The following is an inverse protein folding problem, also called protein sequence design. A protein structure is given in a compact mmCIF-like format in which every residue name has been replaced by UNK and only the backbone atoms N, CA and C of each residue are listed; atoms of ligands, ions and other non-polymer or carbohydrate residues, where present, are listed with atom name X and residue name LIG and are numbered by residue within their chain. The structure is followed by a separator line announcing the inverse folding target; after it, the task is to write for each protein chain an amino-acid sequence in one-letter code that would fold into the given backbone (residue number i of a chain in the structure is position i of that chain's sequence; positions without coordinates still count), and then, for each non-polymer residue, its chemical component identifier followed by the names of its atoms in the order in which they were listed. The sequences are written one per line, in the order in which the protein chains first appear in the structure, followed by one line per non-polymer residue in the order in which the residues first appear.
data_IF_596254341464
#
_entry.id   IF_596254341464
#
_cell.length_a   1.000
_cell.length_b   1.000
_cell.length_c   1.000
_cell.angle_alpha   90.00
_cell.angle_beta   90.00
_cell.angle_gamma   90.00
#
_symmetry.space_group_name_H-M   'P 1'
#
loop_
_entity.id
_entity.type
_entity.pdbx_description
1 polymer ?
#
# COMPACT_ATOMS: atom_id res chain seq x y z
N UNK A 1 -11.33 -26.72 -31.66
CA UNK A 1 -10.84 -25.85 -29.94
C UNK A 1 -9.65 -25.37 -30.91
N UNK A 2 -9.37 -24.20 -31.20
CA UNK A 2 -8.42 -23.02 -31.71
C UNK A 2 -7.32 -23.33 -30.86
N UNK A 3 -6.20 -23.23 -31.43
CA UNK A 3 -4.82 -23.02 -31.17
C UNK A 3 -4.47 -21.59 -29.95
N UNK A 4 -5.21 -20.41 -30.65
CA UNK A 4 -4.98 -19.50 -29.65
C UNK A 4 -5.42 -19.90 -27.98
N UNK A 5 -6.84 -20.60 -28.18
CA UNK A 5 -7.18 -20.93 -26.91
C UNK A 5 -6.67 -22.06 -25.79
N UNK A 6 -5.74 -22.81 -26.76
CA UNK A 6 -4.98 -23.57 -25.88
C UNK A 6 -3.49 -23.10 -25.50
N UNK A 7 -2.81 -22.12 -26.07
CA UNK A 7 -1.93 -21.36 -25.69
C UNK A 7 -2.40 -20.62 -24.64
N UNK A 8 -2.98 -19.61 -24.72
CA UNK A 8 -3.32 -18.56 -23.58
C UNK A 8 -4.30 -19.94 -22.29
N UNK A 9 -4.07 -21.11 -22.46
CA UNK A 9 -4.56 -22.04 -21.15
C UNK A 9 -3.25 -22.35 -20.76
N UNK A 10 -2.48 -22.48 -21.86
CA UNK A 10 -1.08 -23.64 -21.13
C UNK A 10 -0.45 -22.13 -20.03
N UNK A 11 0.00 -21.31 -21.27
CA UNK A 11 0.39 -19.80 -20.38
C UNK A 11 -0.24 -19.44 -18.99
N UNK A 12 -1.75 -19.75 -18.81
CA UNK A 12 -2.40 -18.92 -17.55
C UNK A 12 -1.98 -20.21 -16.56
N UNK A 13 -2.00 -21.56 -16.69
CA UNK A 13 -1.39 -22.66 -15.78
C UNK A 13 0.24 -22.44 -15.44
N UNK A 14 1.13 -22.30 -16.27
CA UNK A 14 2.12 -21.91 -16.08
C UNK A 14 2.62 -20.75 -15.28
N UNK A 15 2.01 -19.90 -15.26
CA UNK A 15 1.65 -18.34 -14.48
C UNK A 15 1.54 -18.84 -13.67
N UNK A 16 0.31 -19.39 -13.49
CA UNK A 16 -0.08 -20.37 -11.65
C UNK A 16 0.86 -20.74 -11.08
N UNK A 17 1.53 -21.50 -11.56
CA UNK A 17 2.49 -22.42 -10.66
C UNK A 17 3.58 -22.13 -10.70
N UNK A 18 4.09 -20.70 -11.43
CA UNK A 18 5.22 -20.24 -10.80
C UNK A 18 4.66 -18.99 -9.76
N UNK A 19 3.69 -18.50 -9.73
CA UNK A 19 3.47 -18.17 -8.56
C UNK A 19 3.53 -18.93 -7.29
N UNK A 20 2.92 -19.55 -7.17
CA UNK A 20 2.33 -20.86 -6.23
C UNK A 20 4.20 -21.03 -5.87
N UNK A 21 4.69 -21.37 -6.37
CA UNK A 21 6.56 -21.50 -6.07
C UNK A 21 6.94 -20.21 -5.74
N UNK A 22 6.65 -19.22 -6.12
CA UNK A 22 7.11 -18.28 -5.38
C UNK A 22 6.89 -17.51 -4.22
N UNK A 23 5.62 -17.82 -4.11
CA UNK A 23 4.74 -17.55 -2.53
C UNK A 23 5.25 -18.50 -1.53
N UNK A 24 5.76 -19.80 -2.17
CA UNK A 24 5.66 -20.69 -0.82
C UNK A 24 7.11 -20.19 -0.73
N UNK A 25 8.24 -20.21 -1.43
CA UNK A 25 9.26 -19.96 -0.98
C UNK A 25 9.22 -18.51 -0.15
N UNK A 26 8.73 -17.74 -0.33
CA UNK A 26 8.85 -16.44 0.56
C UNK A 26 7.74 -16.73 1.38
N UNK A 27 7.17 -17.70 1.91
CA UNK A 27 6.10 -18.07 2.84
C UNK A 27 7.41 -18.74 3.76
N UNK A 28 7.70 -19.88 3.35
CA UNK A 28 9.06 -20.78 4.36
C UNK A 28 10.32 -19.18 4.34
N UNK A 29 10.87 -18.92 3.67
CA UNK A 29 11.57 -17.58 4.27
C UNK A 29 10.95 -17.17 5.70
N UNK A 30 9.80 -16.38 5.46
CA UNK A 30 9.26 -15.84 6.79
C UNK A 30 8.61 -16.69 7.92
N UNK A 31 8.68 -18.05 8.03
CA UNK A 31 8.24 -18.86 9.15
C UNK A 31 10.12 -18.92 9.80
N UNK A 32 10.69 -18.32 9.30
CA UNK A 32 12.27 -18.41 9.83
C UNK A 32 12.54 -17.35 10.58
N UNK A 33 11.85 -16.06 10.06
CA UNK A 33 12.22 -14.59 10.40
C UNK A 33 11.49 -14.55 11.58
N UNK A 34 12.56 -13.99 12.74
CA UNK A 34 11.55 -13.31 14.18
C UNK A 34 10.65 -12.01 13.85
N UNK A 35 9.53 -12.45 14.62
CA UNK A 35 8.63 -11.40 14.34
C UNK A 35 8.70 -9.87 14.67
N UNK A 36 8.71 -8.99 14.39
CA UNK A 36 8.99 -7.58 14.33
C UNK A 36 7.85 -7.24 15.17
N UNK A 37 8.55 -6.65 16.23
CA UNK A 37 6.92 -6.23 17.41
C UNK A 37 6.99 -4.39 17.10
N UNK A 38 5.80 -4.55 16.64
CA UNK A 38 5.19 -2.90 16.08
C UNK A 38 3.72 -2.59 16.91
N UNK A 39 4.12 -1.51 17.72
CA UNK A 39 2.96 -1.13 19.04
C UNK A 39 2.07 0.04 18.21
N UNK A 40 0.58 -0.63 18.04
CA UNK A 40 -0.15 0.30 17.79
C UNK A 40 -0.67 1.37 19.06
N UNK A 41 -1.18 2.32 19.16
CA UNK A 41 -1.96 3.25 19.80
C UNK A 41 -2.52 4.93 18.83
N UNK A 42 -3.60 4.96 19.97
CA UNK A 42 -4.12 6.26 19.15
C UNK A 42 -5.86 6.27 19.54
N UNK A 43 -6.52 6.71 18.86
CA UNK A 43 -7.91 6.77 18.88
C UNK A 43 -8.55 5.43 18.36
N UNK A 44 -10.04 5.66 18.97
CA UNK A 44 -11.20 4.77 18.76
C UNK A 44 -10.44 4.14 16.91
N UNK A 45 -10.32 4.89 15.71
CA UNK A 45 -9.80 4.32 14.70
C UNK A 45 -8.82 3.33 14.79
N UNK A 46 -7.78 4.02 15.70
CA UNK A 46 -6.21 2.86 15.72
C UNK A 46 -6.85 1.57 16.63
N UNK A 47 -7.64 1.83 17.06
CA UNK A 47 -8.13 0.24 18.18
C UNK A 47 -8.87 -0.46 16.93
N UNK A 48 -9.94 -0.09 16.13
CA UNK A 48 -10.22 -0.48 15.18
C UNK A 48 -9.05 -1.68 14.19
N UNK A 49 -8.59 -0.46 13.76
CA UNK A 49 -7.50 -1.18 13.28
C UNK A 49 -6.46 -2.57 13.94
N UNK A 50 -6.48 -2.23 14.82
CA UNK A 50 -5.87 -3.17 15.81
C UNK A 50 -6.30 -4.33 15.86
N UNK A 51 -7.77 -4.09 16.42
CA UNK A 51 -8.52 -5.18 16.41
C UNK A 51 -8.61 -6.09 14.97
N UNK A 52 -8.99 -5.31 14.00
CA UNK A 52 -9.10 -5.97 12.53
C UNK A 52 -7.49 -6.85 12.46
N UNK A 53 -6.35 -6.45 12.37
CA UNK A 53 -4.95 -6.98 12.55
C UNK A 53 -4.94 -8.05 13.34
N UNK A 54 -5.31 -8.03 14.48
CA UNK A 54 -5.00 -9.00 15.17
C UNK A 54 -6.12 -10.16 15.42
N UNK A 55 -7.45 -10.01 14.68
CA UNK A 55 -8.35 -10.89 14.81
C UNK A 55 -7.76 -12.24 14.19
N UNK A 56 -8.41 -13.08 14.55
CA UNK A 56 -7.85 -14.45 13.89
C UNK A 56 -8.18 -14.58 12.42
N UNK A 57 -7.19 -15.25 11.45
CA UNK A 57 -7.00 -15.41 10.22
C UNK A 57 -8.19 -16.31 9.78
N UNK A 58 -9.02 -15.62 8.51
CA UNK A 58 -10.61 -16.77 8.18
C UNK A 58 -9.99 -17.76 7.89
N UNK A 59 -8.66 -18.30 7.45
CA UNK A 59 -8.17 -19.66 6.60
C UNK A 59 -6.75 -20.67 8.10
N UNK A 60 -6.92 -19.63 8.92
CA UNK A 60 -5.83 -20.22 9.87
C UNK A 60 -6.10 -19.23 10.55
N UNK A 61 -6.74 -19.52 11.89
CA UNK A 61 -7.71 -18.97 12.84
C UNK A 61 -6.36 -19.35 14.06
N UNK A 62 -5.16 -20.36 14.00
CA UNK A 62 -4.23 -20.00 15.16
C UNK A 62 -3.22 -18.66 14.86
N UNK A 63 -3.68 -17.75 13.23
CA UNK A 63 -2.88 -16.89 13.42
C UNK A 63 -3.57 -15.63 13.17
N UNK A 64 -2.79 -14.58 13.91
CA UNK A 64 -3.39 -13.50 13.47
C UNK A 64 -3.57 -12.64 11.95
N UNK A 65 -4.48 -11.71 11.19
CA UNK A 65 -4.84 -11.73 10.53
C UNK A 65 -3.73 -10.72 9.30
N UNK A 66 -3.10 -9.83 9.91
CA UNK A 66 -2.22 -9.15 9.36
C UNK A 66 -0.65 -9.67 9.96
N UNK A 67 -0.18 -10.58 10.86
CA UNK A 67 0.31 -11.33 11.08
C UNK A 67 2.04 -11.57 10.22
N UNK A 68 1.24 -12.22 9.22
CA UNK A 68 2.67 -12.64 8.40
C UNK A 68 2.33 -12.52 6.92
N UNK A 69 3.36 -12.01 6.71
CA UNK A 69 3.99 -11.34 5.10
C UNK A 69 3.13 -9.99 5.31
N UNK A 70 3.01 -9.40 6.30
CA UNK A 70 3.04 -7.77 6.28
C UNK A 70 4.39 -7.31 5.33
N UNK A 71 3.58 -6.19 4.44
CA UNK A 71 4.75 -5.85 3.56
C UNK A 71 5.22 -4.45 3.69
N UNK A 72 6.25 -4.50 4.59
CA UNK A 72 6.61 -3.26 5.76
C UNK A 72 7.88 -2.56 5.36
N UNK A 73 8.24 -1.39 5.48
CA UNK A 73 9.31 -0.98 5.15
C UNK A 73 9.74 0.52 6.47
N UNK A 74 10.86 -0.13 6.96
CA UNK A 74 11.42 0.99 7.77
C UNK A 74 11.13 2.59 7.64
N UNK A 75 11.16 3.73 8.49
CA UNK A 75 11.34 4.74 8.25
C UNK A 75 12.54 5.31 8.81
N UNK A 76 13.34 4.44 9.23
CA UNK A 76 15.01 4.76 9.99
C UNK A 76 15.36 5.00 9.30
N UNK A 77 16.89 6.01 9.78
CA UNK A 77 17.73 6.49 8.88
C UNK A 77 17.83 7.67 8.54
N UNK A 78 18.48 8.13 7.74
CA UNK A 78 18.85 9.23 6.71
C UNK A 78 18.34 9.83 5.81
N UNK A 79 17.04 10.52 5.38
CA UNK A 79 16.17 10.87 4.40
C UNK A 79 16.59 10.72 2.83
N UNK A 80 18.21 11.38 2.74
CA UNK A 80 19.11 10.60 1.55
C UNK A 80 18.96 9.52 1.17
N UNK A 81 18.96 8.57 2.14
CA UNK A 81 19.20 6.94 2.05
C UNK A 81 17.97 6.20 1.70
N UNK A 82 17.02 6.85 1.58
CA UNK A 82 15.73 5.84 1.68
C UNK A 82 15.24 5.37 0.06
N UNK A 83 16.00 5.94 -1.11
CA UNK A 83 15.81 5.33 -2.45
C UNK A 83 16.94 5.46 -2.92
N UNK A 84 18.24 5.69 -2.36
CA UNK A 84 19.70 5.76 -3.09
C UNK A 84 19.91 4.67 -3.58
N UNK A 85 19.60 3.48 -2.95
CA UNK A 85 20.76 2.05 -3.21
C UNK A 85 20.63 2.00 -4.78
N UNK A 86 21.25 0.78 -5.41
CA UNK A 86 21.36 0.62 -6.77
C UNK A 86 20.20 0.06 -7.27
N UNK A 87 19.52 -0.92 -5.89
CA UNK A 87 18.12 -1.69 -6.44
C UNK A 87 16.37 -0.88 -6.38
N UNK A 88 17.19 0.75 -6.09
CA UNK A 88 16.17 1.83 -5.94
C UNK A 88 16.09 2.49 -8.22
N UNK A 89 16.72 1.99 -9.01
CA UNK A 89 17.33 2.68 -9.84
C UNK A 89 15.93 2.97 -10.78
N UNK A 90 15.28 1.90 -10.66
CA UNK A 90 14.17 1.62 -11.35
C UNK A 90 13.01 2.76 -10.66
N UNK A 91 12.96 2.37 -9.52
CA UNK A 91 12.26 3.57 -8.93
C UNK A 91 12.27 5.24 -8.92
N UNK A 92 13.70 5.42 -9.20
CA UNK A 92 13.90 6.65 -9.01
C UNK A 92 13.77 7.08 -10.77
N UNK A 93 13.89 6.50 -11.32
CA UNK A 93 13.69 7.01 -13.08
C UNK A 93 12.06 6.99 -13.32
N UNK A 94 11.35 6.38 -12.63
CA UNK A 94 9.42 6.18 -12.74
C UNK A 94 9.54 7.32 -11.90
N UNK A 95 9.70 7.98 -10.52
CA UNK A 95 9.27 8.97 -10.34
C UNK A 95 9.52 9.94 -10.90
N UNK A 96 11.47 10.54 -11.64
CA UNK A 96 11.50 10.98 -12.29
C UNK A 96 10.60 11.60 -13.45
N UNK A 97 10.37 10.30 -14.18
CA UNK A 97 9.66 10.58 -15.19
C UNK A 97 8.32 10.94 -14.81
N UNK A 98 7.63 10.68 -13.91
CA UNK A 98 6.07 11.62 -13.76
C UNK A 98 6.91 13.02 -13.10
N UNK A 99 7.21 13.24 -12.36
CA UNK A 99 8.20 14.91 -11.91
C UNK A 99 8.11 15.75 -13.17
N UNK A 100 9.13 14.45 -14.83
CA UNK A 100 8.68 15.44 -15.73
C UNK A 100 8.37 16.03 -16.69
N UNK A 101 6.71 14.87 -16.53
CA UNK A 101 5.28 15.22 -16.90
C UNK A 101 4.82 16.37 -15.76
N UNK A 102 5.54 16.52 -15.06
CA UNK A 102 4.54 17.82 -14.30
C UNK A 102 3.47 17.17 -13.06
N UNK A 103 3.74 16.15 -12.97
CA UNK A 103 2.81 14.98 -11.94
C UNK A 103 3.31 15.89 -10.48
N UNK A 104 2.59 16.02 -9.64
CA UNK A 104 3.25 16.74 -8.20
C UNK A 104 1.97 15.90 -7.02
N UNK A 105 2.55 15.62 -5.82
CA UNK A 105 1.91 15.16 -5.15
C UNK A 105 1.71 16.76 -4.06
N UNK A 106 0.03 16.14 -3.63
CA UNK A 106 -0.17 17.09 -2.11
C UNK A 106 -0.84 16.39 -1.31
N UNK A 107 -1.49 17.29 -0.37
CA UNK A 107 -1.86 16.71 0.73
C UNK A 107 -3.47 16.80 0.27
N UNK A 108 -4.94 15.88 0.21
CA UNK A 108 -5.62 16.44 -0.43
C UNK A 108 -7.26 16.62 0.62
N UNK A 109 -8.06 17.17 0.37
CA UNK A 109 -9.20 16.62 1.28
C UNK A 109 -10.13 16.09 -0.13
N UNK A 110 -10.24 14.70 0.18
CA UNK A 110 -10.93 13.70 -0.58
C UNK A 110 -12.30 14.16 -0.69
N UNK A 111 -13.05 14.78 0.07
CA UNK A 111 -14.69 14.95 -0.60
C UNK A 111 -14.70 16.14 -1.95
N UNK A 112 -13.42 16.95 -2.20
CA UNK A 112 -13.42 17.88 -2.67
C UNK A 112 -13.02 17.16 -4.31
N UNK A 113 -12.29 15.79 -4.40
CA UNK A 113 -11.75 15.32 -5.45
C UNK A 113 -12.77 14.04 -5.64
N UNK A 114 -14.23 14.03 -5.07
CA UNK A 114 -14.62 12.25 -5.16
C UNK A 114 -15.48 11.59 -6.03
N UNK A 115 -15.27 12.63 -7.54
CA UNK A 115 -15.79 12.45 -8.93
C UNK A 115 -14.43 11.94 -9.22
N UNK A 116 -13.34 12.66 -9.06
CA UNK A 116 -12.21 12.26 -9.62
C UNK A 116 -11.66 10.99 -8.81
N UNK A 117 -11.99 10.69 -7.76
CA UNK A 117 -11.62 9.20 -6.88
C UNK A 117 -12.79 8.42 -7.63
N UNK A 118 -13.86 8.70 -8.22
CA UNK A 118 -15.11 7.99 -8.79
C UNK A 118 -14.06 7.55 -10.45
N UNK A 119 -13.69 8.62 -10.89
CA UNK A 119 -12.94 8.18 -12.72
C UNK A 119 -11.99 6.93 -12.17
N UNK A 120 -10.86 7.28 -11.20
CA UNK A 120 -10.22 6.18 -10.72
C UNK A 120 -10.70 4.75 -10.84
N UNK A 121 -11.97 5.04 -9.69
CA UNK A 121 -12.14 3.33 -9.72
C UNK A 121 -12.33 3.08 -10.98
N UNK A 122 -13.01 3.45 -11.89
CA UNK A 122 -13.91 2.98 -12.98
C UNK A 122 -13.01 3.18 -13.87
N UNK A 123 -12.07 3.55 -13.78
CA UNK A 123 -10.58 3.47 -14.90
C UNK A 123 -10.10 1.84 -15.42
N UNK A 124 -10.46 1.08 -14.57
CA UNK A 124 -10.06 -0.66 -14.60
C UNK A 124 -11.18 -1.15 -14.11
N UNK A 125 -11.63 -2.15 -14.64
CA UNK A 125 -13.15 -2.86 -14.16
C UNK A 125 -12.04 -4.15 -13.52
N UNK A 126 -10.93 -4.71 -13.72
CA UNK A 126 -9.85 -5.61 -13.53
C UNK A 126 -8.67 -5.11 -13.04
N UNK A 127 -8.50 -5.31 -11.58
CA UNK A 127 -7.52 -4.45 -11.03
C UNK A 127 -6.95 -5.98 -9.99
N UNK A 128 -5.52 -6.34 -10.42
CA UNK A 128 -4.75 -7.64 -10.01
C UNK A 128 -5.29 -9.05 -10.15
N UNK A 129 -6.31 -9.13 -11.11
CA UNK A 129 -6.42 -10.24 -11.64
C UNK A 129 -8.11 -10.47 -10.90
N UNK A 130 -8.50 -9.57 -10.57
CA UNK A 130 -9.85 -9.95 -10.33
C UNK A 130 -10.44 -8.51 -10.47
N UNK A 131 -12.11 -8.89 -10.55
CA UNK A 131 -12.64 -7.80 -10.41
C UNK A 131 -13.00 -6.57 -9.59
N UNK A 132 -12.73 -5.72 -10.00
CA UNK A 132 -12.83 -4.48 -9.18
C UNK A 132 -13.79 -4.73 -7.42
N UNK A 133 -13.91 -4.66 -5.94
CA UNK A 133 -14.88 -4.68 -5.48
C UNK A 133 -15.50 -3.67 -5.22
N UNK A 134 -17.00 -4.32 -5.10
CA UNK A 134 -18.54 -3.25 -5.35
C UNK A 134 -18.43 -2.28 -4.30
N UNK A 135 -17.55 -2.15 -3.25
CA UNK A 135 -17.47 -1.05 -2.40
C UNK A 135 -16.61 0.16 -2.42
N UNK A 136 -15.62 -0.03 -3.81
CA UNK A 136 -15.30 1.11 -4.70
C UNK A 136 -15.85 1.44 -5.82
N UNK A 137 -17.10 1.04 -6.19
CA UNK A 137 -17.95 0.95 -7.28
C UNK A 137 -19.25 2.09 -6.97
N UNK A 138 -19.55 1.86 -5.75
CA UNK A 138 -20.58 2.52 -5.12
C UNK A 138 -20.60 3.96 -4.21
N UNK A 139 -21.12 4.37 -4.87
CA UNK A 139 -20.61 6.52 -4.46
C UNK A 139 -20.90 6.33 -2.91
N UNK A 140 -22.04 5.89 -2.31
CA UNK A 140 -22.38 5.78 -1.41
C UNK A 140 -21.46 5.16 -0.09
N UNK A 141 -20.85 4.11 -0.47
CA UNK A 141 -20.12 3.64 0.38
C UNK A 141 -18.18 4.22 0.08
N UNK A 142 -18.08 4.86 -1.01
CA UNK A 142 -17.02 5.64 -1.06
C UNK A 142 -16.95 6.81 -0.10
N UNK A 143 -18.56 7.85 -0.44
CA UNK A 143 -18.30 8.70 0.78
C UNK A 143 -18.02 8.43 2.01
N UNK A 144 -18.78 7.60 2.55
CA UNK A 144 -19.08 6.84 3.98
C UNK A 144 -17.52 6.82 3.95
N UNK A 145 -16.82 5.89 3.31
CA UNK A 145 -15.03 5.82 3.54
C UNK A 145 -14.34 6.89 3.68
N UNK A 146 -14.39 7.67 3.49
CA UNK A 146 -13.46 9.56 2.31
C UNK A 146 -14.06 9.80 4.23
N UNK A 147 -14.96 9.74 4.89
CA UNK A 147 -15.07 10.14 6.28
C UNK A 147 -14.24 9.31 7.18
N UNK A 148 -13.08 8.66 6.96
CA UNK A 148 -12.41 8.07 7.96
C UNK A 148 -11.59 8.58 8.58
N UNK A 149 -11.11 8.49 9.56
CA UNK A 149 -9.56 9.59 10.11
C UNK A 149 -8.68 9.57 9.34
N UNK A 150 -7.50 10.11 8.86
CA UNK A 150 -5.99 9.89 9.16
C UNK A 150 -5.92 10.91 7.53
N UNK A 151 -4.34 10.93 6.80
CA UNK A 151 -4.64 12.05 6.08
C UNK A 151 -4.56 11.19 4.47
N UNK A 152 -4.77 12.33 3.89
CA UNK A 152 -5.15 11.81 2.03
C UNK A 152 -4.27 12.41 1.04
N UNK A 153 -3.88 11.72 0.22
CA UNK A 153 -2.84 12.54 -0.21
C UNK A 153 -3.28 12.16 -2.08
N UNK A 154 -2.55 13.13 -3.10
CA UNK A 154 -3.30 13.01 -4.11
C UNK A 154 -1.95 13.00 -5.32
N UNK A 155 -1.67 12.31 -6.49
CA UNK A 155 -1.27 12.77 -7.61
C UNK A 155 -2.09 14.03 -8.77
N UNK A 156 -1.93 15.11 -8.55
CA UNK A 156 -2.31 16.02 -9.78
C UNK A 156 -1.43 15.61 -10.75
N UNK A 157 -1.77 16.11 -11.72
CA UNK A 157 -1.49 16.85 -13.30
C UNK A 157 -1.05 18.22 -12.90
N UNK A 158 -0.45 18.79 -14.24
CA UNK A 158 -0.43 20.39 -14.15
C UNK A 158 -1.73 20.95 -14.82
N UNK A 159 -3.04 20.48 -14.83
CA UNK A 159 -4.09 21.01 -15.05
C UNK A 159 -4.90 20.48 -13.84
N UNK A 160 -4.42 20.50 -13.04
CA UNK A 160 -5.15 19.92 -10.96
C UNK A 160 -5.96 18.62 -11.27
N UNK A 161 -5.71 18.01 -12.38
CA UNK A 161 -6.48 16.95 -12.25
C UNK A 161 -5.85 15.62 -11.53
N UNK A 162 -6.70 15.02 -10.83
CA UNK A 162 -6.27 13.55 -9.86
C UNK A 162 -6.12 12.57 -10.56
N UNK A 163 -5.31 11.87 -10.89
CA UNK A 163 -4.57 10.43 -10.97
C UNK A 163 -4.15 9.62 -10.45
N UNK A 164 -3.59 9.65 -9.04
CA UNK A 164 -3.58 8.93 -7.95
C UNK A 164 -4.04 9.26 -6.74
N UNK A 165 -4.24 8.33 -6.10
CA UNK A 165 -4.58 8.82 -4.35
C UNK A 165 -4.34 7.81 -3.07
N UNK A 166 -3.91 8.27 -1.81
CA UNK A 166 -3.83 6.78 -0.87
C UNK A 166 -4.58 7.78 0.45
N UNK A 167 -5.30 6.33 1.00
CA UNK A 167 -5.73 7.07 2.70
C UNK A 167 -4.65 6.58 3.07
N UNK A 168 -3.65 7.25 3.82
CA UNK A 168 -2.55 6.76 4.95
C UNK A 168 -2.45 7.22 6.19
N UNK A 169 -3.15 7.20 7.12
CA UNK A 169 -3.57 7.10 8.43
C UNK A 169 -1.93 6.68 9.21
N UNK A 170 -2.03 7.58 10.47
CA UNK A 170 -0.83 7.09 11.48
C UNK A 170 -1.70 6.02 12.44
N UNK A 171 -1.28 5.22 12.54
CA UNK A 171 -1.84 3.89 13.78
C UNK A 171 -0.77 3.66 14.33
N UNK A 172 -0.98 4.46 15.48
CA UNK A 172 0.61 3.97 16.62
C UNK A 172 1.98 4.49 16.07
N UNK A 173 2.73 3.20 15.89
CA UNK A 173 4.07 3.28 15.25
C UNK A 173 4.25 2.54 13.80
N UNK A 174 3.15 2.60 12.99
CA UNK A 174 3.29 2.63 12.19
C UNK A 174 1.96 3.05 10.93
N UNK A 175 2.21 3.52 9.84
CA UNK A 175 1.49 4.35 8.62
C UNK A 175 1.03 3.53 7.76
N UNK A 176 -0.15 3.31 7.69
CA UNK A 176 -0.79 2.48 6.45
C UNK A 176 -1.40 2.53 5.22
N UNK A 177 -1.30 2.22 4.26
CA UNK A 177 -1.91 2.57 2.86
C UNK A 177 -3.04 1.81 2.99
N UNK A 178 -4.04 2.63 4.07
CA UNK A 178 -5.33 1.47 3.89
C UNK A 178 -6.39 1.48 2.62
N UNK A 179 -6.08 2.87 1.86
CA UNK A 179 -6.84 2.74 0.15
C UNK A 179 -5.34 3.21 -0.38
N UNK A 180 -5.41 2.61 -1.92
CA UNK A 180 -4.24 3.52 -2.34
C UNK A 180 -4.55 3.17 -4.43
N UNK A 181 -4.69 3.82 -5.10
CA UNK A 181 -5.31 3.74 -6.18
C UNK A 181 -4.57 4.73 -7.24
N UNK A 182 -4.34 4.15 -8.41
CA UNK A 182 -3.85 5.00 -9.51
C UNK A 182 -4.71 4.68 -10.46
N UNK A 183 -4.95 5.93 -11.51
CA UNK A 183 -5.65 5.87 -12.85
C UNK A 183 -5.08 4.78 -13.69
N UNK A 184 -5.60 3.53 -13.92
CA UNK A 184 -5.09 2.74 -15.41
C UNK A 184 -4.23 3.48 -16.41
N UNK A 185 -5.16 4.29 -16.98
CA UNK A 185 -4.19 5.23 -18.08
C UNK A 185 -3.16 5.78 -17.90
N UNK A 186 -2.60 6.03 -16.89
CA UNK A 186 -1.89 6.98 -16.11
C UNK A 186 -0.62 6.39 -15.30
N UNK A 187 -0.50 4.91 -15.33
CA UNK A 187 -0.27 3.93 -14.71
C UNK A 187 1.66 4.15 -14.94
N UNK A 188 1.54 3.98 -16.21
CA UNK A 188 2.40 3.97 -17.14
C UNK A 188 3.27 5.17 -16.97
N UNK A 189 3.14 6.31 -16.24
CA UNK A 189 3.66 7.59 -16.18
C UNK A 189 4.53 7.32 -14.83
N UNK A 190 4.63 6.62 -14.24
CA UNK A 190 4.78 6.45 -12.78
C UNK A 190 4.48 7.18 -11.83
N UNK A 191 2.99 7.54 -11.54
CA UNK A 191 2.04 8.49 -10.48
C UNK A 191 1.66 7.63 -9.01
N UNK A 192 2.05 5.81 -9.36
CA UNK A 192 2.23 5.39 -8.38
C UNK A 192 3.75 5.47 -7.34
N UNK A 193 4.59 5.34 -8.39
CA UNK A 193 6.34 5.23 -7.68
C UNK A 193 6.33 6.91 -6.83
N UNK A 194 5.60 7.94 -7.65
CA UNK A 194 5.57 9.21 -6.74
C UNK A 194 5.03 9.49 -6.07
N UNK A 195 3.38 9.16 -5.56
CA UNK A 195 2.85 9.03 -4.57
C UNK A 195 3.69 8.60 -3.44
N UNK A 196 4.13 7.31 -3.94
CA UNK A 196 4.93 6.46 -2.46
C UNK A 196 6.12 7.01 -2.35
N UNK A 197 7.19 7.49 -2.87
CA UNK A 197 8.14 8.18 -2.71
C UNK A 197 8.03 9.58 -1.70
N UNK A 198 6.70 10.31 -2.34
CA UNK A 198 6.38 12.03 -1.12
C UNK A 198 5.57 11.08 0.31
N UNK A 199 5.27 9.94 0.26
CA UNK A 199 4.19 10.08 0.93
C UNK A 199 5.47 8.82 2.25
N UNK A 200 6.51 8.24 1.91
CA UNK A 200 7.69 7.34 2.48
C UNK A 200 8.55 8.78 2.90
N UNK A 201 8.58 9.39 2.23
CA UNK A 201 9.57 10.67 2.75
C UNK A 201 8.68 11.61 3.67
N UNK A 202 7.60 11.68 3.83
CA UNK A 202 6.44 12.57 4.67
C UNK A 202 6.45 12.36 5.94
N UNK A 203 5.98 10.25 5.68
CA UNK A 203 6.75 9.93 7.22
C UNK A 203 7.68 9.89 7.83
N UNK A 204 9.03 9.75 6.95
CA UNK A 204 10.24 9.77 7.58
C UNK A 204 10.35 10.80 8.39
N UNK A 205 9.80 12.33 7.76
CA UNK A 205 10.19 13.43 8.29
C UNK A 205 9.55 13.65 9.97
N UNK A 206 7.86 13.38 9.66
CA UNK A 206 6.94 13.34 11.00
C UNK A 206 7.92 11.97 12.10
N UNK A 207 8.20 10.96 11.53
CA UNK A 207 9.10 10.43 12.46
C UNK A 207 10.42 10.64 13.29
N UNK A 208 10.81 11.68 12.28
CA UNK A 208 12.06 12.17 12.45
C UNK A 208 11.80 13.69 13.61
N UNK A 209 10.56 14.13 13.71
CA UNK A 209 9.89 15.12 14.54
C UNK A 209 9.27 14.88 15.96
N UNK A 210 8.34 13.62 15.64
CA UNK A 210 7.34 13.09 16.34
C UNK A 210 7.94 11.63 17.01
N UNK A 211 8.81 11.15 16.92
CA UNK A 211 9.30 9.66 16.95
C UNK A 211 8.78 8.61 16.61
N UNK A 212 7.61 8.62 15.69
CA UNK A 212 6.53 8.08 15.44
C UNK A 212 6.11 8.41 14.00
N UNK A 213 5.85 7.63 12.71
CA UNK A 213 5.56 6.02 12.87
C UNK A 213 7.11 5.27 11.92
N UNK A 214 7.64 4.38 12.76
CA UNK A 214 8.74 3.79 12.28
C UNK A 214 8.72 2.90 11.04
N UNK A 215 7.50 2.51 11.04
CA UNK A 215 7.33 1.32 10.12
C UNK A 215 5.99 2.77 8.63
N UNK A 216 6.31 2.10 7.75
CA UNK A 216 4.79 2.32 6.92
C UNK A 216 4.54 0.96 6.07
N UNK A 217 3.64 0.34 6.29
CA UNK A 217 2.72 -0.70 5.67
C UNK A 217 2.26 -0.42 4.23
N UNK A 218 1.89 -1.42 3.35
CA UNK A 218 1.35 -1.49 2.14
C UNK A 218 0.85 -2.96 2.23
N UNK A 219 -0.41 -3.17 2.67
CA UNK A 219 -1.16 -4.20 3.16
C UNK A 219 -0.42 -5.62 3.03
N UNK A 220 -0.72 -6.63 2.95
CA UNK A 220 -0.36 -8.34 2.90
C UNK A 220 0.84 -8.38 1.45
N UNK A 221 1.60 -9.06 1.35
CA UNK A 221 2.76 -9.00 0.48
C UNK A 221 1.90 -10.20 -0.54
N UNK A 222 1.72 -11.28 0.65
CA UNK A 222 1.71 -12.75 -0.19
C UNK A 222 0.27 -12.69 -1.23
N UNK A 223 -0.78 -11.83 -1.00
CA UNK A 223 -1.80 -11.88 -1.37
C UNK A 223 -1.83 -11.27 -2.57
N UNK A 224 -0.97 -10.55 -3.29
CA UNK A 224 -0.80 -9.33 -4.28
C UNK A 224 -0.51 -10.64 -6.10
N UNK A 225 -0.61 -9.92 -7.00
CA UNK A 225 -0.59 -10.84 -8.21
C UNK A 225 1.44 -10.57 -8.21
N UNK A 226 2.11 -10.65 -9.24
CA UNK A 226 3.53 -11.01 -9.28
C UNK A 226 3.80 -9.55 -9.70
N UNK A 227 2.80 -8.47 -10.17
CA UNK A 227 3.11 -7.21 -10.69
C UNK A 227 3.35 -6.72 -9.27
N UNK A 228 1.90 -6.89 -8.42
CA UNK A 228 2.07 -6.03 -7.49
C UNK A 228 3.09 -6.15 -6.21
N UNK A 229 3.86 -7.22 -6.09
CA UNK A 229 4.65 -7.95 -5.66
C UNK A 229 6.01 -7.04 -6.15
N UNK A 230 6.25 -7.16 -7.37
CA UNK A 230 7.29 -6.35 -7.96
C UNK A 230 7.20 -4.99 -7.72
N UNK A 231 6.16 -4.40 -7.57
CA UNK A 231 6.00 -3.01 -7.51
C UNK A 231 6.31 -2.80 -5.82
N UNK A 232 5.94 -3.26 -5.03
CA UNK A 232 6.09 -3.40 -3.33
C UNK A 232 7.68 -3.36 -2.99
N UNK A 233 8.43 -4.47 -3.44
CA UNK A 233 9.58 -4.51 -3.77
C UNK A 233 10.39 -3.15 -4.20
N UNK A 234 10.22 -2.92 -5.60
CA UNK A 234 10.24 -1.45 -6.12
C UNK A 234 10.52 -0.64 -5.25
N UNK A 235 9.56 -1.05 -4.18
CA UNK A 235 9.24 0.59 -3.09
C UNK A 235 10.18 0.29 -1.99
N UNK A 236 10.27 -0.69 -1.95
CA UNK A 236 11.71 -0.98 -0.89
C UNK A 236 10.24 -1.92 0.61
N UNK A 237 9.35 -2.05 -0.20
CA UNK A 237 8.72 -3.16 1.16
C UNK A 237 9.29 -4.31 1.23
N UNK A 238 9.11 -4.87 2.29
CA UNK A 238 10.00 -6.41 2.32
C UNK A 238 8.45 -7.40 3.00
N UNK A 239 8.27 -8.24 2.82
CA UNK A 239 7.63 -9.36 3.68
C UNK A 239 7.84 -9.64 5.15
N UNK A 240 7.56 -9.37 6.29
CA UNK A 240 7.69 -9.09 7.53
C UNK A 240 6.96 -10.27 8.27
N UNK A 241 6.94 -10.91 8.97
CA UNK A 241 6.21 -11.40 10.60
C UNK A 241 6.48 -10.16 11.44
N UNK A 242 5.28 -9.65 12.00
CA UNK A 242 4.77 -8.63 12.85
C UNK A 242 3.85 -9.19 14.08
N UNK A 243 4.59 -8.82 15.18
CA UNK A 243 3.46 -9.26 16.50
C UNK A 243 3.00 -7.66 16.80
N UNK A 244 1.42 -7.69 16.39
CA UNK A 244 1.34 -6.35 16.65
C UNK A 244 0.39 -6.18 18.17
N UNK A 245 1.24 -5.30 18.84
CA UNK A 245 0.55 -4.83 20.53
C UNK A 245 -0.12 -3.65 20.59
N UNK A 246 -1.29 -3.63 21.13
CA UNK A 246 -1.29 -2.24 21.76
C UNK A 246 -0.94 -1.62 23.12
N UNK A 247 -1.01 -0.10 23.39
CA UNK A 247 -0.36 0.36 24.20
C UNK A 247 -1.51 1.54 24.67
N UNK A 248 -2.20 1.90 25.67
CA UNK A 248 -2.57 2.86 25.91
C UNK A 248 -1.49 4.16 26.31
N UNK A 249 -1.31 4.55 25.42
CA UNK A 249 -0.43 6.31 25.57
C UNK A 249 -1.49 6.82 26.56
N UNK A 250 -1.48 7.55 27.34
CA UNK A 250 -2.44 8.82 27.90
C UNK A 250 -1.69 9.42 26.43
N UNK A 251 -3.04 10.12 26.16
CA UNK A 251 -3.30 11.20 25.04
C UNK A 251 -2.24 12.15 25.33
N UNK A 252 -1.16 12.57 24.70
CA UNK A 252 -0.36 13.47 24.93
C UNK A 252 -1.45 14.65 25.04
N UNK A 253 -1.38 15.44 26.04
CA UNK A 253 -1.62 16.79 26.57
C UNK A 253 -1.57 17.67 25.57
N UNK A 254 -2.85 18.20 25.08
CA UNK A 254 -2.24 19.13 24.00
C UNK A 254 -1.44 21.05 24.26
#
# INVERSE_FOLDING_TARGET
MDALTQNRFTSAVAERVSVAGTQLNIALELIRKKPITIRLFGDAYCREVYEIFTAPHPKLPLVQRNSFGAALRALEGPLEELFSGPQFAYFRRRVGRAERLGYHVIRIDPHQYLDQIMCIHNSSVIRQGRMMRTDYLDLEKVREYLMKPGEWYGVLDPQARLHAYCHLPIVGDCSIYSRILGDHQTLGDGIMFLLVDHTVKEMHRRRSTEGYPGWIMYDMFLGGTNGLRDFKTRCGFRPERVAWTWTERETASP
#
